data_IF_646882192198
#
_entry.id   IF_646882192198
#
_cell.length_a   1.000
_cell.length_b   1.000
_cell.length_c   1.000
_cell.angle_alpha   90.00
_cell.angle_beta   90.00
_cell.angle_gamma   90.00
#
_symmetry.space_group_name_H-M   'P 1'
#
loop_
_entity.id
_entity.type
_entity.pdbx_description
1 polymer ?
#
# COMPACT_ATOMS: atom_id res chain seq x y z
N UNK A 1 32.44 25.12 -19.61
CA UNK A 1 32.68 24.41 -18.39
C UNK A 1 33.64 25.17 -17.69
N UNK A 2 34.94 25.37 -17.70
CA UNK A 2 36.03 26.04 -17.09
C UNK A 2 35.92 26.84 -17.02
N UNK A 3 35.68 28.22 -17.63
CA UNK A 3 35.34 29.99 -17.00
C UNK A 3 34.11 29.78 -15.73
N UNK A 4 33.22 28.94 -15.78
CA UNK A 4 32.48 29.00 -14.53
C UNK A 4 33.01 28.26 -13.54
N UNK A 5 33.51 27.02 -13.59
CA UNK A 5 34.27 26.61 -12.47
C UNK A 5 34.92 27.64 -11.82
N UNK A 6 35.92 28.42 -12.66
CA UNK A 6 36.99 29.61 -12.38
C UNK A 6 36.36 31.08 -11.39
N UNK A 7 34.97 30.82 -11.85
CA UNK A 7 34.12 31.86 -11.62
C UNK A 7 33.28 31.57 -10.07
N UNK A 8 33.04 31.05 -9.45
CA UNK A 8 32.47 30.15 -8.74
C UNK A 8 33.24 29.37 -7.87
N UNK A 9 34.44 28.50 -7.98
CA UNK A 9 35.21 27.13 -7.47
C UNK A 9 34.61 26.30 -6.50
N UNK A 10 33.96 27.24 -5.44
CA UNK A 10 33.34 26.68 -4.30
C UNK A 10 32.26 25.73 -4.53
N UNK A 11 31.40 26.35 -5.65
CA UNK A 11 30.09 25.99 -6.31
C UNK A 11 30.30 24.71 -6.94
N UNK A 12 31.20 24.59 -8.00
CA UNK A 12 31.88 23.71 -9.13
C UNK A 12 32.34 21.97 -7.90
N UNK A 13 32.46 22.25 -6.93
CA UNK A 13 32.80 21.38 -6.00
C UNK A 13 31.32 20.61 -4.93
N UNK A 14 30.35 21.12 -5.68
CA UNK A 14 28.82 20.26 -4.81
C UNK A 14 28.92 18.70 -5.07
N UNK A 15 28.25 18.47 -4.50
CA UNK A 15 27.61 16.59 -5.19
C UNK A 15 26.56 17.34 -5.70
N UNK A 16 25.94 16.25 -6.52
CA UNK A 16 24.88 16.08 -7.18
C UNK A 16 23.47 16.13 -6.37
N UNK A 17 23.35 15.78 -4.94
CA UNK A 17 23.10 15.51 -4.42
C UNK A 17 22.45 16.99 -3.81
N UNK A 18 23.60 17.98 -3.18
CA UNK A 18 23.51 19.40 -2.96
C UNK A 18 23.17 19.81 -4.03
N UNK A 19 23.60 20.15 -5.33
CA UNK A 19 22.71 20.75 -6.30
C UNK A 19 21.48 20.77 -6.39
N UNK A 20 20.87 19.17 -6.05
CA UNK A 20 19.39 18.82 -6.19
C UNK A 20 18.64 19.85 -5.07
N UNK A 21 19.26 19.97 -3.73
CA UNK A 21 18.68 20.50 -2.73
C UNK A 21 18.25 21.96 -2.95
N UNK A 22 19.61 22.64 -3.93
CA UNK A 22 20.04 24.18 -3.73
C UNK A 22 19.41 23.83 -5.11
N UNK A 23 18.98 23.59 -5.91
CA UNK A 23 17.75 23.83 -7.22
C UNK A 23 16.15 23.64 -6.16
N UNK A 24 16.22 22.63 -5.79
CA UNK A 24 14.60 22.14 -5.02
C UNK A 24 14.22 24.03 -4.33
N UNK A 25 15.40 24.38 -3.33
CA UNK A 25 14.95 25.69 -3.02
C UNK A 25 14.48 26.82 -3.90
N UNK A 26 15.64 26.96 -4.81
CA UNK A 26 15.40 28.01 -5.51
C UNK A 26 13.91 28.03 -5.64
N UNK A 27 13.29 26.82 -6.34
CA UNK A 27 12.16 27.29 -7.16
C UNK A 27 11.00 26.73 -6.08
N UNK A 28 11.39 26.37 -4.76
CA UNK A 28 10.15 27.01 -3.92
C UNK A 28 9.90 28.52 -3.15
N UNK A 29 11.59 29.10 -3.30
CA UNK A 29 11.52 30.22 -3.10
C UNK A 29 10.63 31.25 -4.01
N UNK A 30 10.85 30.74 -5.77
CA UNK A 30 9.99 31.09 -6.47
C UNK A 30 8.52 31.14 -6.68
N UNK A 31 7.99 29.38 -6.13
CA UNK A 31 6.65 29.08 -5.81
C UNK A 31 6.37 30.75 -4.80
N UNK A 32 6.73 31.11 -3.51
CA UNK A 32 6.57 31.41 -2.91
C UNK A 32 6.51 32.72 -3.58
N UNK A 33 7.42 33.38 -4.12
CA UNK A 33 7.53 34.53 -4.80
C UNK A 33 6.62 34.86 -5.30
N UNK A 34 6.13 34.39 -7.01
CA UNK A 34 5.12 34.39 -8.06
C UNK A 34 3.68 34.00 -7.01
N UNK A 35 3.16 33.92 -5.91
CA UNK A 35 2.06 33.41 -5.33
C UNK A 35 1.46 32.46 -5.44
N UNK A 36 0.72 31.76 -4.74
CA UNK A 36 0.27 30.24 -5.25
C UNK A 36 -0.36 29.39 -5.91
N UNK A 37 -0.72 30.75 -7.10
CA UNK A 37 -1.43 30.05 -8.08
C UNK A 37 -0.16 28.99 -9.20
N UNK A 38 0.93 29.27 -8.86
CA UNK A 38 1.98 28.15 -9.96
C UNK A 38 1.58 26.82 -9.29
N UNK A 39 0.65 26.17 -9.62
CA UNK A 39 1.08 25.14 -8.68
C UNK A 39 1.88 23.48 -9.39
N UNK A 40 2.56 24.45 -10.31
CA UNK A 40 3.49 23.63 -11.49
C UNK A 40 5.00 23.66 -10.90
N UNK A 41 5.21 25.02 -10.46
CA UNK A 41 6.25 24.95 -9.57
C UNK A 41 6.65 24.57 -8.23
N UNK A 42 5.65 24.27 -7.76
CA UNK A 42 5.84 23.79 -5.88
C UNK A 42 5.89 22.02 -6.49
N UNK A 43 5.17 21.81 -7.54
CA UNK A 43 5.27 20.33 -8.01
C UNK A 43 6.45 19.91 -8.77
N UNK A 44 7.14 20.53 -9.69
CA UNK A 44 8.71 20.17 -9.88
C UNK A 44 9.40 20.74 -8.79
N UNK A 45 9.50 21.71 -7.75
CA UNK A 45 10.26 21.32 -6.68
C UNK A 45 10.29 20.16 -5.97
N UNK A 46 8.97 19.71 -5.54
CA UNK A 46 9.17 18.58 -4.57
C UNK A 46 9.31 17.38 -6.09
N UNK A 47 9.66 16.82 -7.08
CA UNK A 47 10.04 16.12 -8.05
C UNK A 47 11.62 16.35 -7.84
N UNK A 48 12.25 17.38 -7.87
CA UNK A 48 13.42 17.42 -7.81
C UNK A 48 14.42 17.24 -6.12
N UNK A 49 13.56 17.57 -4.99
CA UNK A 49 13.62 17.16 -3.66
C UNK A 49 13.45 15.39 -3.44
N UNK A 50 12.32 14.88 -3.81
CA UNK A 50 12.84 13.40 -4.21
C UNK A 50 14.08 13.04 -4.66
N UNK A 51 14.47 13.46 -6.05
CA UNK A 51 15.32 13.18 -6.34
C UNK A 51 16.83 13.70 -5.62
N UNK A 52 16.48 14.50 -5.23
CA UNK A 52 17.69 15.01 -4.52
C UNK A 52 18.47 13.91 -3.03
N UNK A 53 16.70 13.37 -2.65
CA UNK A 53 17.26 13.11 -1.43
C UNK A 53 17.09 11.09 -1.76
N UNK A 54 16.45 10.97 -3.18
CA UNK A 54 17.14 9.43 -3.73
C UNK A 54 18.42 9.23 -4.06
N UNK A 55 18.96 10.17 -4.30
CA UNK A 55 20.23 10.15 -4.81
C UNK A 55 21.34 10.10 -3.41
N UNK A 56 21.24 11.11 -2.52
CA UNK A 56 21.55 11.23 -1.30
C UNK A 56 21.81 9.60 -0.89
N UNK A 57 20.42 9.07 -0.61
CA UNK A 57 20.20 7.84 0.07
C UNK A 57 21.15 6.49 -0.53
N UNK A 58 21.11 6.42 -2.09
CA UNK A 58 21.67 5.85 -2.92
C UNK A 58 23.51 5.62 -2.80
N UNK A 59 23.82 6.82 -2.54
CA UNK A 59 25.31 6.75 -2.23
C UNK A 59 25.33 6.01 -1.07
N UNK A 60 24.61 6.47 0.43
CA UNK A 60 25.02 5.53 1.16
C UNK A 60 24.77 3.49 1.32
N UNK A 61 23.47 4.03 0.60
CA UNK A 61 22.99 2.85 0.25
C UNK A 61 23.96 1.15 -0.94
N UNK A 62 24.56 2.72 -1.69
CA UNK A 62 25.81 1.30 -2.16
C UNK A 62 27.21 1.09 -0.97
N UNK A 63 27.33 2.07 -0.29
CA UNK A 63 28.61 1.73 0.72
C UNK A 63 28.21 0.50 1.51
N UNK A 64 26.82 0.33 2.06
CA UNK A 64 26.24 -0.74 2.92
C UNK A 64 26.23 -2.20 2.08
N UNK A 65 25.93 -1.57 0.88
CA UNK A 65 26.07 -2.98 -0.28
C UNK A 65 26.78 -3.65 -0.21
N UNK A 66 28.04 -3.02 -0.29
CA UNK A 66 29.37 -3.63 -0.56
C UNK A 66 29.83 -4.45 1.09
N UNK A 67 29.33 -4.01 2.02
CA UNK A 67 29.64 -4.31 3.06
C UNK A 67 29.04 -6.19 3.23
N UNK A 68 29.48 -6.91 3.72
CA UNK A 68 29.68 -8.02 4.17
C UNK A 68 28.41 -8.41 4.90
N UNK A 69 28.62 -7.50 6.04
CA UNK A 69 26.99 -7.49 7.24
C UNK A 69 25.77 -6.58 6.26
N UNK A 70 25.97 -5.63 5.52
CA UNK A 70 24.91 -5.41 4.73
C UNK A 70 24.19 -6.18 4.05
N UNK A 71 25.34 -6.56 3.20
CA UNK A 71 24.25 -8.04 2.09
C UNK A 71 23.72 -9.10 2.94
N UNK A 72 24.27 -9.49 4.24
CA UNK A 72 23.12 -10.48 4.57
C UNK A 72 22.11 -9.38 5.80
N UNK A 73 22.11 -8.90 6.13
CA UNK A 73 21.06 -7.44 6.51
C UNK A 73 19.65 -7.48 5.42
N UNK A 74 20.36 -6.59 4.63
CA UNK A 74 19.27 -6.52 3.41
C UNK A 74 18.73 -7.78 2.89
N UNK A 75 19.55 -8.88 2.71
CA UNK A 75 18.53 -10.20 2.00
C UNK A 75 17.81 -11.01 2.96
N UNK A 76 18.17 -10.72 4.42
CA UNK A 76 17.17 -11.13 5.43
C UNK A 76 15.99 -10.50 5.26
N UNK A 77 16.14 -9.08 5.26
CA UNK A 77 15.08 -8.30 5.37
C UNK A 77 14.33 -8.51 3.99
N UNK A 78 14.97 -8.53 2.89
CA UNK A 78 13.88 -8.43 2.02
C UNK A 78 13.38 -10.27 2.04
N UNK A 79 13.91 -11.15 2.44
CA UNK A 79 12.70 -12.35 2.86
C UNK A 79 11.92 -12.30 3.26
N UNK A 80 11.82 -11.35 4.52
CA UNK A 80 10.66 -11.30 5.41
C UNK A 80 9.51 -10.52 5.10
N UNK A 81 10.08 -9.39 4.18
CA UNK A 81 8.89 -8.46 3.72
C UNK A 81 8.35 -9.27 2.63
N UNK A 82 9.44 -10.03 1.80
CA UNK A 82 8.29 -10.83 0.63
C UNK A 82 7.74 -11.98 0.86
N UNK A 83 7.92 -12.78 2.30
CA UNK A 83 7.25 -13.47 2.85
C UNK A 83 5.88 -13.04 3.20
N UNK A 84 5.59 -11.70 4.35
CA UNK A 84 4.88 -10.61 4.44
C UNK A 84 3.79 -10.30 3.14
N UNK A 85 4.57 -9.99 2.01
CA UNK A 85 3.90 -9.25 0.77
C UNK A 85 2.62 -10.68 0.34
N UNK A 86 3.10 -11.92 0.34
CA UNK A 86 2.88 -12.77 -0.16
C UNK A 86 1.57 -13.22 0.56
N UNK A 87 1.61 -13.30 1.74
CA UNK A 87 0.60 -13.44 3.08
C UNK A 87 -0.29 -12.54 2.90
N UNK A 88 -0.10 -11.28 2.98
CA UNK A 88 -0.89 -10.30 2.42
C UNK A 88 -2.29 -10.16 1.23
N UNK A 89 -1.33 -10.77 0.36
CA UNK A 89 -2.08 -10.87 -1.10
C UNK A 89 -2.83 -12.33 -1.18
N UNK A 90 -2.57 -12.70 -0.51
CA UNK A 90 -3.50 -14.26 -0.08
C UNK A 90 -4.66 -14.04 0.68
N UNK A 91 -4.25 -12.83 2.18
CA UNK A 91 -5.50 -12.10 2.74
C UNK A 91 -6.49 -11.69 2.11
N UNK A 92 -5.71 -10.51 0.79
CA UNK A 92 -6.79 -9.98 0.10
C UNK A 92 -7.54 -10.84 -0.73
N UNK A 93 -7.06 -12.14 -1.20
CA UNK A 93 -7.69 -13.03 -2.82
C UNK A 93 -8.57 -13.59 -1.84
N UNK A 94 -8.17 -13.82 -0.53
CA UNK A 94 -9.14 -14.67 -0.06
C UNK A 94 -10.37 -13.87 0.61
N UNK A 95 -10.55 -12.91 0.93
CA UNK A 95 -11.50 -12.06 1.35
C UNK A 95 -12.39 -11.30 0.25
N UNK A 96 -11.88 -11.74 -1.35
CA UNK A 96 -12.44 -12.11 -2.90
C UNK A 96 -12.98 -12.70 -2.63
N UNK A 97 -12.90 -13.60 -2.71
CA UNK A 97 -13.26 -14.95 -3.28
C UNK A 97 -14.38 -15.98 -2.48
N UNK A 98 -13.79 -15.89 -0.78
CA UNK A 98 -14.08 -16.33 0.02
C UNK A 98 -14.10 -17.90 0.37
N UNK A 99 -13.03 -17.98 -0.55
CA UNK A 99 -12.52 -19.80 -0.60
C UNK A 99 -10.94 -19.48 -0.33
N UNK A 100 -9.82 -20.88 -0.03
CA UNK A 100 -8.80 -20.92 -0.24
C UNK A 100 -7.98 -20.47 -0.98
N UNK A 101 -6.64 -19.56 -1.22
CA UNK A 101 -6.47 -18.83 -2.19
C UNK A 101 -5.53 -19.81 -2.69
N UNK A 102 -4.78 -21.14 -2.47
CA UNK A 102 -4.27 -22.03 -3.16
C UNK A 102 -4.87 -22.62 -4.41
N UNK A 103 -6.85 -22.52 -4.40
CA UNK A 103 -6.87 -22.25 -5.99
C UNK A 103 -6.65 -21.80 -6.91
N UNK A 104 -6.07 -20.47 -6.70
CA UNK A 104 -6.40 -19.17 -7.48
C UNK A 104 -4.94 -18.21 -7.39
N UNK A 105 -3.97 -19.87 -8.06
CA UNK A 105 -2.39 -18.98 -7.42
C UNK A 105 -2.16 -17.54 -8.42
N UNK A 106 -2.57 -17.75 -9.43
CA UNK A 106 -2.33 -16.39 -10.34
C UNK A 106 -3.20 -15.34 -10.04
N UNK A 107 -4.09 -15.19 -9.41
CA UNK A 107 -4.59 -14.03 -8.90
C UNK A 107 -3.64 -13.22 -7.45
N UNK A 108 -3.69 -14.45 -6.41
CA UNK A 108 -2.23 -13.91 -6.16
C UNK A 108 -0.99 -13.48 -6.16
N UNK A 109 -0.65 -14.16 -7.74
CA UNK A 109 0.42 -13.21 -7.88
C UNK A 109 0.49 -12.09 -8.17
N UNK A 110 -0.62 -11.76 -9.08
CA UNK A 110 -1.40 -10.49 -9.22
C UNK A 110 -1.48 -9.54 -8.42
N UNK A 111 -2.08 -9.80 -7.25
CA UNK A 111 -2.14 -9.21 -6.10
C UNK A 111 -0.97 -8.68 -5.57
N UNK A 112 0.28 -9.61 -5.17
CA UNK A 112 1.49 -9.34 -5.03
C UNK A 112 1.96 -8.58 -5.86
N UNK A 113 1.86 -8.49 -7.15
CA UNK A 113 2.46 -7.72 -8.03
C UNK A 113 2.23 -6.14 -8.25
N UNK A 114 0.56 -5.93 -8.15
CA UNK A 114 0.25 -4.87 -7.82
C UNK A 114 0.24 -3.98 -6.35
N UNK A 115 0.91 -4.66 -5.32
CA UNK A 115 1.00 -4.24 -3.83
C UNK A 115 2.49 -3.84 -4.08
N UNK A 116 3.44 -4.79 -5.07
CA UNK A 116 4.45 -4.18 -5.03
C UNK A 116 4.91 -2.83 -5.22
N UNK A 117 4.36 -1.82 -5.95
CA UNK A 117 5.13 0.01 -5.63
C UNK A 117 4.36 0.43 -4.25
N UNK A 118 3.70 0.01 -3.50
CA UNK A 118 3.55 0.28 -2.35
C UNK A 118 4.28 -0.25 -1.35
N UNK A 119 4.87 -1.36 -1.47
CA UNK A 119 5.78 -2.23 -0.36
C UNK A 119 7.04 -1.56 -0.41
N UNK A 120 7.19 -1.05 -1.66
CA UNK A 120 8.84 -0.13 -1.59
C UNK A 120 8.09 1.45 -1.51
N UNK A 121 7.48 2.00 -1.44
CA UNK A 121 7.34 3.19 -0.71
C UNK A 121 7.04 3.25 0.78
N UNK A 122 6.85 1.82 0.93
CA UNK A 122 6.73 1.84 2.54
C UNK A 122 7.95 1.32 3.18
N UNK A 123 8.98 0.35 2.39
CA UNK A 123 10.38 0.49 2.52
C UNK A 123 11.29 1.76 2.54
N UNK A 124 10.53 2.29 1.41
CA UNK A 124 11.42 4.02 1.16
C UNK A 124 11.47 4.67 2.38
N UNK A 125 9.65 4.98 2.78
CA UNK A 125 9.50 5.60 3.86
C UNK A 125 10.67 5.22 5.65
N UNK A 126 10.16 3.80 5.48
CA UNK A 126 10.85 2.98 6.75
C UNK A 126 12.92 3.42 6.53
N UNK A 127 13.47 3.35 5.78
CA UNK A 127 14.81 3.56 5.69
C UNK A 127 14.82 5.02 6.04
N UNK A 128 13.95 5.97 5.49
CA UNK A 128 14.20 7.65 5.73
C UNK A 128 14.02 7.71 6.97
N UNK A 129 13.22 7.48 8.03
CA UNK A 129 12.20 7.42 9.16
C UNK A 129 13.93 7.08 9.73
N UNK A 130 14.56 5.65 9.83
CA UNK A 130 15.70 5.41 10.15
C UNK A 130 16.97 6.14 10.15
N UNK A 131 17.21 6.56 8.98
CA UNK A 131 18.18 7.52 8.21
C UNK A 131 18.08 9.46 8.84
N UNK A 132 17.29 9.24 9.24
CA UNK A 132 16.23 10.54 9.88
C UNK A 132 16.92 10.61 11.17
N UNK A 133 16.25 9.07 11.94
CA UNK A 133 16.96 8.55 13.25
C UNK A 133 18.20 9.05 13.66
N UNK A 134 19.49 8.39 12.50
CA UNK A 134 20.89 8.60 12.75
C UNK A 134 21.39 9.91 12.45
N UNK A 135 20.44 10.87 12.28
CA UNK A 135 21.21 11.86 11.59
C UNK A 135 20.73 12.68 13.27
N UNK A 136 19.92 12.37 13.82
CA UNK A 136 19.03 13.04 15.32
C UNK A 136 20.19 13.00 16.39
N UNK A 137 20.78 10.94 16.29
CA UNK A 137 21.36 10.96 16.80
C UNK A 137 22.98 11.54 16.84
N UNK A 138 23.17 11.74 14.96
CA UNK A 138 24.86 12.56 15.21
C UNK A 138 24.54 14.12 15.48
N UNK A 139 23.38 14.97 15.41
CA UNK A 139 23.57 16.36 15.74
C UNK A 139 23.30 16.33 17.27
N UNK A 140 22.57 15.38 17.91
CA UNK A 140 22.48 15.16 19.75
C UNK A 140 24.11 14.80 20.05
N UNK A 141 24.84 13.94 19.39
CA UNK A 141 26.00 13.94 19.71
C UNK A 141 27.29 14.92 19.52
N UNK A 142 27.02 15.80 18.25
CA UNK A 142 27.56 16.81 18.09
C UNK A 142 27.42 18.20 19.26
N UNK A 143 25.98 18.43 20.05
CA UNK A 143 25.53 18.90 20.77
C UNK A 143 26.09 18.76 22.18
N UNK A 144 26.24 17.51 22.24
CA UNK A 144 26.52 16.91 23.60
C UNK A 144 28.25 17.13 23.60
N UNK A 145 29.17 17.06 22.32
CA UNK A 145 30.33 17.03 22.42
C UNK A 145 31.10 18.66 22.44
N UNK A 146 30.10 19.33 22.00
CA UNK A 146 30.43 21.00 22.13
C UNK A 146 30.59 21.58 23.13
N UNK A 147 30.21 21.44 24.53
CA UNK A 147 30.30 21.73 25.74
C UNK A 147 31.75 21.32 26.24
N UNK A 148 32.21 20.46 25.77
CA UNK A 148 33.42 19.71 26.16
C UNK A 148 34.60 20.14 25.45
N UNK A 149 34.41 21.06 24.44
CA UNK A 149 35.60 21.42 23.73
C UNK A 149 36.09 20.65 22.85
N UNK A 150 35.91 19.53 22.60
CA UNK A 150 36.62 18.59 21.53
C UNK A 150 36.33 19.05 20.36
N UNK A 151 36.94 19.00 19.62
CA UNK A 151 36.93 19.71 18.03
C UNK A 151 36.44 18.17 17.41
N UNK A 152 35.02 18.77 16.60
CA UNK A 152 34.03 17.77 15.88
C UNK A 152 34.62 17.97 14.57
N UNK A 153 35.99 17.87 14.16
CA UNK A 153 36.18 17.95 12.90
C UNK A 153 36.06 16.45 11.98
N UNK A 154 36.73 15.26 12.90
CA UNK A 154 36.42 13.88 12.36
C UNK A 154 34.68 13.80 12.05
N UNK A 155 33.54 14.57 12.83
CA UNK A 155 32.20 13.81 12.62
C UNK A 155 31.65 14.93 11.64
N UNK A 156 32.19 15.67 10.87
CA UNK A 156 31.90 17.12 9.35
C UNK A 156 32.84 16.90 8.22
N UNK A 157 33.79 15.63 8.52
CA UNK A 157 34.87 15.74 7.77
C UNK A 157 34.84 15.70 6.38
N UNK A 158 33.52 14.89 5.41
CA UNK A 158 33.00 14.69 4.31
C UNK A 158 32.12 15.44 3.33
N UNK A 159 32.11 16.94 3.95
CA UNK A 159 31.39 17.60 3.16
C UNK A 159 31.85 19.30 2.88
N UNK A 160 31.65 19.59 1.70
CA UNK A 160 31.97 21.47 1.78
C UNK A 160 31.20 21.88 2.32
N UNK A 161 30.38 21.66 2.76
CA UNK A 161 29.40 22.81 3.51
C UNK A 161 28.47 22.21 4.63
N UNK A 162 29.07 21.64 5.71
CA UNK A 162 28.54 20.55 6.30
C UNK A 162 27.45 20.80 7.56
N UNK A 163 27.08 22.06 8.16
CA UNK A 163 26.57 23.06 8.99
C UNK A 163 25.03 23.48 7.90
N UNK A 164 25.18 24.08 6.78
CA UNK A 164 24.02 24.17 5.85
C UNK A 164 23.71 22.83 5.44
N UNK A 165 24.48 21.74 4.94
CA UNK A 165 23.33 20.19 3.83
C UNK A 165 22.73 19.50 4.89
N UNK A 166 23.65 20.00 6.85
CA UNK A 166 22.73 19.19 7.91
C UNK A 166 21.52 19.97 8.11
N UNK A 167 21.48 21.34 8.20
CA UNK A 167 20.49 22.18 8.46
C UNK A 167 19.25 21.99 6.89
N UNK A 168 19.36 21.63 5.86
CA UNK A 168 18.72 22.06 4.81
C UNK A 168 18.04 19.67 4.95
N UNK A 169 18.91 18.94 5.62
CA UNK A 169 18.35 17.81 5.41
C UNK A 169 17.46 17.97 6.93
N UNK A 170 17.39 18.35 7.79
CA UNK A 170 16.89 18.69 9.14
C UNK A 170 15.37 19.16 8.70
N UNK A 171 15.14 20.28 7.26
CA UNK A 171 14.34 20.97 7.37
C UNK A 171 13.62 19.81 5.98
N UNK A 172 14.65 19.13 5.24
CA UNK A 172 13.53 18.56 4.15
C UNK A 172 13.32 17.25 4.40
N UNK A 173 13.91 16.45 5.08
CA UNK A 173 13.70 14.97 5.41
C UNK A 173 12.25 14.88 6.08
N UNK A 174 11.56 16.10 7.16
CA UNK A 174 10.19 16.01 7.29
C UNK A 174 9.25 16.48 5.92
N UNK A 175 9.72 17.07 5.34
CA UNK A 175 8.86 17.48 3.85
C UNK A 175 8.60 16.07 3.36
N UNK A 176 9.76 15.68 2.85
CA UNK A 176 9.96 14.14 2.10
C UNK A 176 9.03 13.20 2.82
N UNK A 177 9.07 13.28 4.27
CA UNK A 177 8.15 11.76 4.70
C UNK A 177 6.73 12.22 4.33
N UNK A 178 6.20 13.74 4.22
CA UNK A 178 4.87 13.65 4.40
C UNK A 178 4.48 13.64 2.84
N UNK A 179 5.26 13.83 1.81
CA UNK A 179 5.19 13.69 0.78
C UNK A 179 4.74 12.63 0.30
N UNK A 180 5.93 11.72 0.77
CA UNK A 180 5.45 9.94 0.79
C UNK A 180 4.35 9.36 1.45
N UNK A 181 3.86 9.57 2.52
CA UNK A 181 2.77 9.63 3.32
C UNK A 181 1.98 9.93 2.37
N UNK A 182 1.46 10.96 1.67
CA UNK A 182 0.59 10.85 1.22
C UNK A 182 0.54 10.51 -0.23
N UNK A 183 2.14 10.12 -0.99
CA UNK A 183 1.89 9.01 -2.13
C UNK A 183 1.43 8.07 -1.35
N UNK A 184 1.31 7.30 -0.70
CA UNK A 184 0.92 5.72 -0.13
C UNK A 184 -0.98 6.08 0.00
N UNK A 185 -1.00 7.25 0.84
CA UNK A 185 -2.52 7.86 0.77
C UNK A 185 -3.35 7.45 -0.33
N UNK A 186 -2.52 8.28 -1.47
CA UNK A 186 -3.23 8.10 -3.04
C UNK A 186 -3.54 6.78 -3.43
N UNK A 187 -2.07 6.28 -3.15
CA UNK A 187 -2.29 4.82 -3.86
C UNK A 187 -3.14 4.22 -3.37
N UNK A 188 -3.74 3.67 -2.23
CA UNK A 188 -4.38 2.84 -1.73
C UNK A 188 -6.22 3.33 -1.70
N UNK A 189 -6.06 4.85 -1.56
CA UNK A 189 -7.35 5.02 -2.20
C UNK A 189 -7.64 4.90 -3.51
N UNK A 190 -7.30 4.55 -4.41
CA UNK A 190 -7.50 4.46 -5.91
C UNK A 190 -7.35 5.65 -6.91
N UNK A 191 -6.96 6.32 -6.33
CA UNK A 191 -7.41 7.92 -7.28
C UNK A 191 -5.26 7.95 -7.34
N UNK A 192 -4.64 7.28 -8.40
CA UNK A 192 -3.46 7.99 -8.86
C UNK A 192 -2.88 9.71 -9.65
N UNK A 193 -4.46 10.20 -10.46
CA UNK A 193 -4.34 11.60 -10.70
C UNK A 193 -4.20 12.10 -9.48
N UNK A 194 -4.09 12.05 -7.66
CA UNK A 194 -4.03 13.09 -6.36
C UNK A 194 -2.03 12.65 -6.42
N UNK A 195 -1.72 11.86 -6.74
CA UNK A 195 0.06 11.82 -6.79
C UNK A 195 1.09 12.58 -6.54
N UNK A 196 0.16 13.77 -7.05
CA UNK A 196 1.05 15.08 -7.27
C UNK A 196 0.58 16.16 -7.14
N UNK A 197 -0.95 16.32 -6.64
CA UNK A 197 -1.71 17.19 -6.07
C UNK A 197 -1.27 17.56 -4.61
N UNK A 198 -0.25 17.51 -3.64
CA UNK A 198 0.12 17.42 -2.59
C UNK A 198 -0.21 19.04 -1.74
N UNK A 199 -0.84 19.71 -2.86
CA UNK A 199 -1.12 21.09 -2.11
C UNK A 199 -2.13 21.69 -2.44
N UNK A 200 -3.02 21.18 -3.13
CA UNK A 200 -4.64 21.28 -3.34
C UNK A 200 -5.62 20.79 -2.58
N UNK A 201 -5.25 19.67 -1.78
CA UNK A 201 -6.08 18.78 -0.42
C UNK A 201 -6.56 19.47 0.71
N UNK A 202 -5.55 20.87 1.27
CA UNK A 202 -5.48 21.35 2.56
C UNK A 202 -7.00 22.33 2.47
N UNK A 203 -7.31 22.86 0.99
CA UNK A 203 -8.72 23.72 1.16
C UNK A 203 -10.09 22.34 0.98
N UNK A 204 -9.45 21.41 0.15
CA UNK A 204 -10.80 20.81 -0.78
C UNK A 204 -11.47 19.29 0.68
N UNK A 205 -10.49 19.16 1.42
CA UNK A 205 -10.66 18.51 2.73
C UNK A 205 -11.75 18.93 3.77
N UNK A 206 -11.47 20.07 4.27
CA UNK A 206 -11.68 21.42 5.18
C UNK A 206 -13.39 21.08 4.83
N UNK A 207 -13.84 21.81 3.13
CA UNK A 207 -14.57 22.08 2.93
C UNK A 207 -15.48 21.00 2.64
N UNK A 208 -15.17 19.60 2.58
CA UNK A 208 -15.87 18.76 2.34
C UNK A 208 -16.64 17.82 3.87
N UNK A 209 -15.65 18.31 4.91
CA UNK A 209 -15.76 17.71 5.92
C UNK A 209 -16.91 18.55 6.45
N UNK A 210 -16.67 20.73 6.50
CA UNK A 210 -17.85 20.95 6.83
C UNK A 210 -19.05 20.94 6.19
N UNK A 211 -19.14 20.60 4.48
CA UNK A 211 -20.07 19.88 3.95
C UNK A 211 -20.75 18.76 4.45
N UNK A 212 -20.05 17.51 4.62
CA UNK A 212 -21.04 16.23 5.34
C UNK A 212 -21.08 16.58 6.91
N UNK A 213 -20.60 17.93 7.53
CA UNK A 213 -21.35 18.03 8.99
C UNK A 213 -22.07 18.77 8.67
N UNK A 214 -22.19 19.80 7.62
CA UNK A 214 -23.68 20.24 7.40
C UNK A 214 -24.88 19.31 6.91
N UNK A 215 -24.19 18.02 6.38
CA UNK A 215 -25.36 17.09 5.62
C UNK A 215 -25.79 16.26 6.84
N UNK A 216 -24.91 15.67 7.99
CA UNK A 216 -25.44 15.26 8.66
C UNK A 216 -26.36 16.05 9.85
N UNK A 217 -26.21 17.08 10.30
CA UNK A 217 -26.99 17.88 11.09
C UNK A 217 -28.52 18.23 10.70
N UNK A 218 -28.87 17.86 9.42
CA UNK A 218 -29.81 18.25 8.51
C UNK A 218 -30.64 17.01 8.61
N UNK A 219 -29.28 16.26 8.12
CA UNK A 219 -30.57 14.45 8.15
C UNK A 219 -31.10 14.22 9.90
N UNK A 220 -30.39 14.87 10.77
CA UNK A 220 -30.78 14.18 12.49
C UNK A 220 -31.93 15.03 12.64
N UNK A 221 -32.61 16.33 12.29
CA UNK A 221 -33.54 17.10 12.53
C UNK A 221 -34.82 16.57 11.94
N UNK A 222 -34.47 15.87 10.78
CA UNK A 222 -36.05 15.16 9.95
C UNK A 222 -35.95 13.94 10.92
N UNK A 223 -35.43 12.97 11.70
CA UNK A 223 -35.31 11.79 12.28
C UNK A 223 -36.15 11.41 13.53
N UNK A 224 -37.17 12.60 13.71
CA UNK A 224 -37.42 12.49 15.04
C UNK A 224 -39.24 11.87 14.78
N UNK A 225 -39.67 10.76 14.41
CA UNK A 225 -41.15 10.71 14.79
C UNK A 225 -40.62 9.01 14.37
N UNK A 226 -40.94 8.10 15.19
CA UNK A 226 -41.80 6.37 15.48
C UNK A 226 -40.72 4.84 14.77
N UNK A 227 -40.46 4.40 15.25
CA UNK A 227 -39.91 2.91 14.92
C UNK A 227 -40.31 1.54 14.59
N UNK A 228 -39.66 1.00 13.21
CA UNK A 228 -39.62 -0.82 13.70
C UNK A 228 -38.30 -0.98 12.89
N UNK A 229 -38.34 -2.44 13.39
CA UNK A 229 -36.87 -3.00 13.72
C UNK A 229 -36.84 -3.43 12.18
N UNK A 230 -35.52 -4.34 11.47
CA UNK A 230 -35.24 -5.07 10.24
C UNK A 230 -33.68 -4.44 10.20
N UNK A 231 -33.14 -5.51 9.91
CA UNK A 231 -31.42 -5.52 9.74
C UNK A 231 -30.98 -5.71 8.79
N UNK A 232 -30.27 -4.44 8.06
CA UNK A 232 -28.83 -5.44 7.20
C UNK A 232 -28.43 -3.80 6.81
N UNK A 233 -26.90 -3.66 7.15
CA UNK A 233 -25.66 -3.44 6.49
C UNK A 233 -25.84 -2.24 5.63
N UNK A 234 -24.86 -1.54 6.73
CA UNK A 234 -24.51 -0.37 6.53
C UNK A 234 -22.55 -0.52 5.99
N UNK A 235 -22.36 -0.53 4.97
CA UNK A 235 -20.45 -0.54 4.69
C UNK A 235 -20.75 0.69 4.58
N UNK A 236 -19.99 1.24 5.64
CA UNK A 236 -18.82 2.65 5.72
C UNK A 236 -17.30 2.03 4.60
N UNK A 237 -17.08 3.35 3.57
CA UNK A 237 -16.07 3.14 3.36
C UNK A 237 -15.04 4.30 3.67
N UNK A 238 -13.83 3.82 3.60
CA UNK A 238 -12.61 3.99 4.49
C UNK A 238 -12.42 4.74 5.86
N UNK A 239 -12.83 3.92 7.01
CA UNK A 239 -12.06 5.02 8.40
C UNK A 239 -10.86 3.66 8.96
N UNK A 240 -9.95 4.14 9.06
CA UNK A 240 -8.86 3.53 9.79
C UNK A 240 -9.82 3.12 11.64
N UNK A 241 -10.95 2.28 11.80
CA UNK A 241 -11.29 2.37 13.05
C UNK A 241 -10.53 0.96 13.35
N UNK A 242 -9.74 0.88 14.41
CA UNK A 242 -9.67 -0.04 15.85
C UNK A 242 -11.30 -0.40 16.16
N UNK A 243 -12.05 -0.89 15.18
CA UNK A 243 -13.44 -1.72 15.48
C UNK A 243 -12.97 -2.60 17.09
N UNK A 244 -13.98 -2.89 17.97
CA UNK A 244 -13.24 -3.79 19.25
C UNK A 244 -13.63 -5.39 18.70
N UNK A 245 -13.53 -5.61 17.54
CA UNK A 245 -13.06 -6.90 17.40
C UNK A 245 -12.52 -6.93 16.08
N UNK A 246 -11.23 -6.03 16.32
CA UNK A 246 -10.22 -6.51 15.46
C UNK A 246 -9.69 -5.88 14.01
N UNK A 247 -8.22 -5.79 14.09
CA UNK A 247 -7.67 -5.09 12.96
C UNK A 247 -8.31 -5.22 11.60
N UNK A 248 -9.19 -5.00 10.87
CA UNK A 248 -9.46 -5.06 9.92
C UNK A 248 -8.84 -4.16 8.56
N UNK A 249 -7.81 -4.51 8.12
CA UNK A 249 -7.71 -4.24 6.81
C UNK A 249 -7.92 -3.93 6.12
N UNK A 250 -7.33 -2.22 5.94
CA UNK A 250 -8.38 -1.43 4.62
C UNK A 250 -8.49 -1.92 3.02
N UNK A 251 -10.09 -2.56 2.96
CA UNK A 251 -10.38 -3.11 1.84
C UNK A 251 -10.04 -1.65 0.67
N UNK A 252 -8.88 -2.01 -0.19
CA UNK A 252 -8.16 -1.47 -1.39
C UNK A 252 -9.94 -2.06 -2.19
N UNK A 253 -10.76 -0.82 -2.49
CA UNK A 253 -11.75 -1.52 -3.68
C UNK A 253 -11.39 -1.68 -5.46
N UNK A 254 -10.64 -0.84 -5.59
CA UNK A 254 -10.11 -1.13 -7.12
C UNK A 254 -8.94 -2.15 -7.12
N UNK A 255 -8.41 -2.60 -6.19
CA UNK A 255 -7.42 -3.73 -6.40
C UNK A 255 -7.87 -4.71 -5.94
N UNK A 256 -9.50 -5.08 -5.52
CA UNK A 256 -9.92 -5.86 -5.36
C UNK A 256 -10.54 -6.19 -6.47
N UNK A 257 -11.81 -5.34 -6.90
CA UNK A 257 -12.44 -5.42 -8.28
C UNK A 257 -11.44 -5.64 -9.54
N UNK A 258 -9.97 -5.32 -9.40
CA UNK A 258 -9.01 -6.24 -10.50
C UNK A 258 -8.82 -7.19 -10.26
N UNK A 259 -8.38 -7.83 -9.28
CA UNK A 259 -8.18 -9.52 -8.72
C UNK A 259 -9.21 -9.76 -9.22
N UNK A 260 -10.96 -9.22 -8.89
CA UNK A 260 -11.94 -10.02 -9.07
C UNK A 260 -12.01 -10.46 -10.82
N UNK A 261 -11.90 -9.01 -11.47
CA UNK A 261 -12.31 -9.35 -12.65
C UNK A 261 -11.18 -10.22 -13.64
N UNK A 262 -9.83 -10.10 -12.73
CA UNK A 262 -8.95 -11.11 -13.30
C UNK A 262 -9.08 -12.67 -13.08
N UNK A 263 -9.66 -13.14 -11.74
CA UNK A 263 -9.81 -14.36 -11.75
C UNK A 263 -11.04 -14.86 -12.42
N UNK A 264 -12.13 -14.02 -12.71
CA UNK A 264 -13.44 -14.33 -13.81
C UNK A 264 -13.06 -14.62 -15.08
N UNK A 265 -11.51 -13.53 -15.92
CA UNK A 265 -11.27 -13.23 -17.26
C UNK A 265 -10.35 -14.30 -17.63
N UNK A 266 -9.02 -14.84 -16.50
CA UNK A 266 -7.93 -14.82 -16.90
C UNK A 266 -7.89 -17.03 -15.82
N UNK A 267 -8.40 -16.39 -14.96
CA UNK A 267 -7.69 -17.71 -14.00
C UNK A 267 -9.24 -18.67 -14.17
N UNK A 268 -10.29 -18.53 -13.86
CA UNK A 268 -11.70 -19.19 -13.74
C UNK A 268 -11.64 -19.96 -14.91
N UNK A 269 -12.46 -20.79 -15.39
CA UNK A 269 -12.41 -21.63 -16.81
C UNK A 269 -14.05 -21.41 -16.94
N UNK A 270 -14.23 -21.04 -18.42
CA UNK A 270 -15.27 -20.89 -18.86
C UNK A 270 -15.92 -21.85 -19.60
N UNK A 271 -15.06 -23.37 -19.72
CA UNK A 271 -15.66 -24.56 -20.22
C UNK A 271 -14.80 -25.36 -18.92
N UNK A 272 -15.92 -26.40 -18.56
CA UNK A 272 -15.06 -27.75 -18.04
C UNK A 272 -16.31 -28.63 -18.45
N UNK A 273 -16.24 -30.04 -17.63
CA UNK A 273 -16.68 -31.04 -17.73
C UNK A 273 -17.48 -30.66 -16.31
N UNK A 274 -17.82 -30.19 -15.75
CA UNK A 274 -19.24 -29.92 -14.92
C UNK A 274 -20.08 -29.19 -15.66
N UNK A 275 -21.48 -29.31 -15.46
CA UNK A 275 -22.61 -28.28 -15.93
C UNK A 275 -22.32 -27.19 -15.47
N UNK A 276 -21.83 -26.00 -16.22
CA UNK A 276 -21.77 -24.47 -16.38
C UNK A 276 -23.40 -23.96 -17.41
N UNK A 277 -23.83 -22.76 -16.85
CA UNK A 277 -24.65 -22.12 -17.65
C UNK A 277 -24.25 -20.87 -17.74
N UNK A 278 -24.15 -20.67 -19.36
CA UNK A 278 -23.69 -19.16 -19.15
C UNK A 278 -24.46 -18.35 -19.05
N UNK A 279 -23.47 -16.92 -18.72
CA UNK A 279 -21.98 -16.43 -18.54
C UNK A 279 -21.56 -17.23 -17.19
N UNK A 280 -21.77 -18.66 -16.70
CA UNK A 280 -21.09 -18.43 -15.62
C UNK A 280 -19.43 -19.20 -15.89
N UNK A 281 -18.56 -18.66 -14.83
CA UNK A 281 -17.22 -19.14 -14.96
C UNK A 281 -16.73 -19.87 -14.01
N UNK A 282 -15.70 -20.80 -13.68
CA UNK A 282 -15.94 -22.03 -12.46
C UNK A 282 -13.90 -22.05 -12.35
N UNK A 283 -14.22 -22.01 -11.59
CA UNK A 283 -12.58 -23.01 -10.56
C UNK A 283 -12.96 -24.16 -9.61
N UNK A 284 -11.94 -25.34 -9.94
CA UNK A 284 -11.95 -26.05 -8.88
C UNK A 284 -11.99 -25.76 -7.59
N UNK A 285 -12.63 -26.01 -6.52
CA UNK A 285 -11.95 -25.97 -5.02
C UNK A 285 -11.55 -27.70 -4.83
N UNK A 286 -12.36 -29.14 -5.54
CA UNK A 286 -11.96 -30.25 -5.08
C UNK A 286 -12.77 -30.96 -5.95
N UNK A 287 -12.91 -32.41 -5.62
CA UNK A 287 -13.12 -33.38 -7.27
C UNK A 287 -14.60 -33.24 -7.14
N UNK A 288 -14.92 -32.64 -6.16
CA UNK A 288 -16.90 -32.56 -6.01
C UNK A 288 -16.93 -30.99 -5.83
N UNK A 289 -16.36 -30.01 -5.61
CA UNK A 289 -16.94 -28.76 -5.41
C UNK A 289 -16.00 -27.93 -6.23
N UNK A 290 -17.30 -26.96 -6.39
CA UNK A 290 -16.34 -25.86 -7.42
C UNK A 290 -16.66 -24.75 -7.13
N UNK A 291 -16.21 -23.49 -6.96
CA UNK A 291 -16.50 -22.27 -6.86
C UNK A 291 -17.04 -21.29 -9.07
N UNK A 292 -17.96 -21.51 -8.25
CA UNK A 292 -18.62 -20.64 -9.79
C UNK A 292 -18.81 -18.95 -9.62
N UNK A 293 -18.60 -18.41 -10.54
CA UNK A 293 -18.33 -16.79 -10.47
C UNK A 293 -19.25 -16.79 -12.07
N UNK A 294 -20.23 -15.99 -11.06
CA UNK A 294 -21.28 -15.43 -12.08
C UNK A 294 -21.42 -13.47 -12.17
N UNK A 295 -21.25 -12.79 -13.39
CA UNK A 295 -20.69 -11.14 -13.33
C UNK A 295 -22.39 -10.70 -12.70
N UNK A 296 -22.28 -9.99 -11.62
CA UNK A 296 -23.36 -9.45 -11.18
C UNK A 296 -23.13 -8.11 -10.67
N UNK A 297 -23.63 -7.09 -11.42
CA UNK A 297 -23.65 -5.86 -11.34
C UNK A 297 -24.15 -4.95 -9.80
N UNK A 298 -24.46 -6.09 -8.70
CA UNK A 298 -25.59 -5.71 -7.68
C UNK A 298 -24.54 -5.48 -6.68
N UNK A 299 -23.25 -6.63 -6.63
CA UNK A 299 -22.54 -6.94 -6.19
C UNK A 299 -21.30 -5.76 -6.17
N UNK A 300 -20.70 -5.13 -4.82
CA UNK A 300 -19.67 -3.92 -4.94
C UNK A 300 -18.58 -4.68 -5.57
N UNK A 301 -18.39 -5.83 -6.04
CA UNK A 301 -16.69 -6.70 -6.63
C UNK A 301 -17.39 -6.50 -8.08
N UNK A 302 -18.83 -6.61 -8.46
CA UNK A 302 -19.27 -6.65 -9.91
C UNK A 302 -19.40 -8.09 -10.26
N UNK A 303 -18.85 -9.20 -9.26
CA UNK A 303 -18.90 -10.34 -9.20
C UNK A 303 -19.15 -11.09 -8.33
N UNK A 304 -19.93 -12.41 -8.19
CA UNK A 304 -20.84 -13.11 -7.13
C UNK A 304 -20.21 -14.49 -7.18
N UNK A 305 -19.48 -14.75 -6.30
CA UNK A 305 -18.80 -16.11 -5.79
C UNK A 305 -20.09 -17.07 -5.01
N UNK A 306 -19.71 -18.13 -5.50
CA UNK A 306 -20.85 -19.63 -4.70
C UNK A 306 -20.10 -20.59 -5.01
N UNK A 307 -20.12 -21.12 -3.92
CA UNK A 307 -19.65 -22.49 -4.03
C UNK A 307 -20.96 -23.80 -3.80
N UNK A 308 -20.58 -24.73 -5.04
CA UNK A 308 -21.59 -25.46 -5.24
C UNK A 308 -21.06 -26.67 -5.92
N UNK A 309 -21.65 -28.00 -5.60
CA UNK A 309 -21.04 -29.10 -6.24
C UNK A 309 -21.17 -29.46 -7.52
N UNK A 310 -20.32 -30.05 -8.07
CA UNK A 310 -20.05 -30.23 -9.60
C UNK A 310 -20.83 -31.64 -10.24
N UNK A 311 -21.71 -30.80 -10.96
CA UNK A 311 -22.65 -31.98 -11.78
C UNK A 311 -21.93 -31.89 -12.76
N UNK A 312 -21.39 -33.38 -13.13
CA UNK A 312 -20.51 -33.55 -14.08
C UNK A 312 -20.76 -35.32 -14.58
N UNK A 313 -20.94 -35.19 -15.81
CA UNK A 313 -21.67 -37.06 -16.54
C UNK A 313 -20.62 -38.02 -15.66
N UNK A 314 -19.56 -38.05 -15.07
CA UNK A 314 -18.75 -38.61 -14.58
C UNK A 314 -19.08 -39.26 -13.64
N UNK A 315 -20.09 -38.31 -12.53
CA UNK A 315 -19.97 -38.80 -11.22
C UNK A 315 -21.76 -39.01 -11.04
N UNK A 316 -21.87 -40.25 -10.84
CA UNK A 316 -23.57 -40.87 -10.46
C UNK A 316 -24.79 -39.69 -9.64
N UNK A 317 -25.20 -39.21 -10.29
CA UNK A 317 -25.89 -38.68 -9.39
C UNK A 317 -27.11 -38.98 -8.39
N UNK A 318 -26.28 -38.75 -7.08
CA UNK A 318 -26.33 -38.91 -5.86
C UNK A 318 -25.64 -39.33 -4.66
N UNK A 319 -24.52 -39.02 -5.10
CA UNK A 319 -23.01 -39.52 -4.00
C UNK A 319 -22.47 -37.62 -3.27
N UNK A 320 -23.78 -36.95 -2.60
CA UNK A 320 -23.50 -36.11 -1.85
C UNK A 320 -22.66 -36.77 -1.18
N UNK A 321 -21.28 -36.50 -0.69
CA UNK A 321 -19.69 -36.71 0.07
C UNK A 321 -20.52 -36.60 2.18
N UNK A 322 -21.39 -37.44 2.06
CA UNK A 322 -21.78 -37.52 3.81
C UNK A 322 -22.14 -39.25 3.63
N UNK A 323 -21.57 -40.21 3.35
CA UNK A 323 -22.16 -41.60 3.69
C UNK A 323 -21.01 -41.90 5.03
N UNK A 324 -21.28 -41.29 5.80
CA UNK A 324 -20.77 -42.22 6.98
C UNK A 324 -21.57 -43.48 7.18
N UNK A 325 -21.13 -44.34 7.07
CA UNK A 325 -21.61 -45.82 6.90
C UNK A 325 -21.97 -46.02 8.34
N UNK A 326 -22.57 -45.33 9.04
CA UNK A 326 -23.72 -46.37 10.41
C UNK A 326 -23.54 -48.04 10.02
N UNK A 327 -23.00 -48.58 10.73
CA UNK A 327 -23.15 -50.45 10.65
C UNK A 327 -25.22 -50.34 10.63
N UNK A 328 -25.45 -50.88 10.01
CA UNK A 328 -27.01 -51.62 10.33
C UNK A 328 -26.72 -52.77 10.89
N UNK A 329 -27.69 -51.97 12.39
CA UNK A 329 -28.62 -53.29 13.08
C UNK A 329 -29.09 -54.54 12.26
N UNK A 330 -29.07 -55.29 12.05
CA UNK A 330 -30.83 -56.43 12.18
C UNK A 330 -29.41 -57.92 11.71
N UNK A 331 -29.42 -59.00 12.55
CA UNK A 331 -31.05 -59.88 12.90
C UNK A 331 -31.07 -60.41 14.22
N UNK A 332 -32.03 -60.56 14.46
CA UNK A 332 -32.96 -61.03 15.52
C UNK A 332 -33.27 -62.52 15.28
N UNK A 333 -34.01 -63.30 16.00
CA UNK A 333 -34.24 -63.69 17.01
C UNK A 333 -34.27 -65.21 17.51
N UNK A 334 -33.66 -65.85 18.58
CA UNK A 334 -34.38 -66.99 19.15
C UNK A 334 -34.50 -67.18 20.45
N UNK A 335 -35.80 -67.54 20.71
CA UNK A 335 -36.73 -68.05 21.82
C UNK A 335 -35.96 -69.50 22.66
N UNK A 336 -35.55 -69.55 23.89
CA UNK A 336 -35.83 -70.54 24.92
C UNK A 336 -35.75 -70.59 26.17
#
# INVERSE_FOLDING_TARGET
MQAWNERFPRLAQLHVAQWGYLLATVFFLLFLLLGADNSVLAKTGAVLLLFATAKEMWQRFAIWWHSLLGKACILTFYAIVLNFSFAYAESIVNGVIGVRPDRVPYSVNLAALLLAPAWTLLGSMLTLQFYSMLHLIKVMLLLMLRPFGLPSKHLLDNEVFPVWTLAARIIYLPVVTIILTFTLASYFSGHPEEFLSWGETTAQHQDLAEQELEKLKQQSEASVEEPRQGPQTKVPEFQVFIDERGFKLPTMLWLNKLVAAFNYHIESLGASSCKLTPPEHLVHINDYEVLVITPDPAQPLGYSYKVRVCDSPAFPAGVTGRVVVQPSQTATPEQK
#
